data_IF_772237443206
#
_entry.id   IF_772237443206
#
_cell.length_a   1.000
_cell.length_b   1.000
_cell.length_c   1.000
_cell.angle_alpha   90.00
_cell.angle_beta   90.00
_cell.angle_gamma   90.00
#
_symmetry.space_group_name_H-M   'P 1'
#
loop_
_entity.id
_entity.type
_entity.pdbx_description
1 polymer ?
#
# COMPACT_ATOMS: atom_id res chain seq x y z
N UNK A 1 -14.51 28.55 -8.16
CA UNK A 1 -13.66 28.21 -6.82
C UNK A 1 -13.97 28.69 -5.51
N UNK A 2 -14.62 29.37 -5.02
CA UNK A 2 -14.67 29.94 -3.48
C UNK A 2 -15.98 28.93 -3.25
N UNK A 3 -16.99 28.30 -3.60
CA UNK A 3 -17.87 27.28 -3.16
C UNK A 3 -17.38 26.17 -3.06
N UNK A 4 -16.17 25.73 -4.04
CA UNK A 4 -15.35 24.69 -3.68
C UNK A 4 -14.63 24.24 -1.89
N UNK A 5 -14.12 25.19 -1.82
CA UNK A 5 -12.94 25.70 -1.49
C UNK A 5 -13.85 25.23 0.44
N UNK A 6 -15.55 26.60 -0.11
CA UNK A 6 -16.24 26.41 1.43
C UNK A 6 -16.65 25.01 1.72
N UNK A 7 -17.18 24.27 0.33
CA UNK A 7 -17.63 22.91 0.81
C UNK A 7 -16.45 21.73 1.49
N UNK A 8 -15.14 21.79 1.00
CA UNK A 8 -14.30 21.61 1.88
C UNK A 8 -14.02 21.61 3.10
N UNK A 9 -13.51 22.65 3.46
CA UNK A 9 -13.87 23.19 4.44
C UNK A 9 -14.61 22.65 5.55
N UNK A 10 -16.22 22.74 5.08
CA UNK A 10 -17.41 22.21 5.43
C UNK A 10 -17.41 20.69 6.35
N UNK A 11 -16.70 20.02 4.80
CA UNK A 11 -16.62 18.46 5.06
C UNK A 11 -15.55 18.35 6.20
N UNK A 12 -14.30 18.86 5.73
CA UNK A 12 -13.25 18.82 7.12
C UNK A 12 -13.53 19.12 8.20
N UNK A 13 -14.10 19.71 8.84
CA UNK A 13 -14.98 20.32 10.40
C UNK A 13 -15.85 19.37 10.35
N UNK A 14 -16.55 18.75 9.41
CA UNK A 14 -17.47 17.37 10.39
C UNK A 14 -17.09 16.45 10.56
N UNK A 15 -15.73 15.77 9.11
CA UNK A 15 -14.88 14.84 9.36
C UNK A 15 -14.05 14.85 10.78
N UNK A 16 -13.62 15.85 11.37
CA UNK A 16 -12.97 16.22 12.61
C UNK A 16 -13.78 16.66 13.35
N UNK A 17 -15.14 16.56 13.41
CA UNK A 17 -15.97 16.15 14.40
C UNK A 17 -16.29 15.02 14.39
N UNK A 18 -16.68 14.17 13.83
CA UNK A 18 -16.96 12.95 14.02
C UNK A 18 -15.98 11.98 14.51
N UNK A 19 -15.01 12.23 13.98
CA UNK A 19 -13.73 11.55 14.34
C UNK A 19 -13.41 11.74 15.83
N UNK A 20 -12.89 13.27 16.33
CA UNK A 20 -13.63 13.56 17.76
C UNK A 20 -14.14 12.84 18.45
N UNK A 21 -15.55 12.89 18.12
CA UNK A 21 -16.64 11.68 18.43
C UNK A 21 -16.52 10.37 18.73
N UNK A 22 -16.22 9.74 17.89
CA UNK A 22 -15.53 8.16 17.88
C UNK A 22 -14.50 8.09 18.46
N UNK A 23 -13.28 8.76 18.69
CA UNK A 23 -12.16 8.50 19.73
C UNK A 23 -12.76 8.51 21.07
N UNK A 24 -14.07 9.45 21.36
CA UNK A 24 -14.26 9.63 23.05
C UNK A 24 -15.72 8.57 23.05
N UNK A 25 -15.65 7.88 22.05
CA UNK A 25 -16.79 6.55 21.99
C UNK A 25 -16.60 6.27 23.78
N UNK A 26 -18.08 5.62 24.29
CA UNK A 26 -18.10 5.13 25.05
C UNK A 26 -17.44 3.82 25.53
N UNK A 27 -17.71 3.00 24.41
CA UNK A 27 -17.17 1.85 23.75
C UNK A 27 -15.68 1.66 23.82
N UNK A 28 -15.17 1.13 24.56
CA UNK A 28 -13.46 0.88 24.28
C UNK A 28 -13.05 0.63 22.86
N UNK A 29 -13.71 -0.58 22.54
CA UNK A 29 -13.75 -1.09 21.06
C UNK A 29 -13.63 -0.53 19.81
N UNK A 30 -14.82 0.83 19.71
CA UNK A 30 -15.02 1.62 18.80
C UNK A 30 -14.07 2.59 18.99
N UNK A 31 -13.52 3.11 20.43
CA UNK A 31 -12.66 4.09 20.56
C UNK A 31 -11.02 3.39 20.07
N UNK A 32 -10.84 2.32 19.93
CA UNK A 32 -9.58 1.72 19.86
C UNK A 32 -9.40 1.43 18.40
N UNK A 33 -10.85 0.73 17.81
CA UNK A 33 -11.10 0.51 16.17
C UNK A 33 -10.66 2.20 15.27
N UNK A 34 -11.22 3.05 15.85
CA UNK A 34 -10.92 4.83 15.56
C UNK A 34 -9.90 5.20 15.60
N UNK A 35 -8.83 4.86 17.07
CA UNK A 35 -7.53 5.44 16.61
C UNK A 35 -6.74 4.40 16.00
N UNK A 36 -7.18 2.99 16.06
CA UNK A 36 -5.71 2.40 14.94
C UNK A 36 -6.40 2.77 13.32
N UNK A 37 -7.51 3.11 12.86
CA UNK A 37 -7.65 3.26 11.64
C UNK A 37 -7.15 5.12 11.45
N UNK A 38 -7.50 5.48 12.26
CA UNK A 38 -6.71 7.29 11.85
C UNK A 38 -5.56 7.10 11.96
N UNK A 39 -4.50 5.93 12.95
CA UNK A 39 -3.16 5.88 12.80
C UNK A 39 -2.65 5.70 11.40
N UNK A 40 -3.07 4.55 10.79
CA UNK A 40 -3.04 3.99 9.20
C UNK A 40 -3.18 5.02 8.47
N UNK A 41 -4.29 5.62 8.44
CA UNK A 41 -4.62 6.36 7.46
C UNK A 41 -3.89 7.60 7.54
N UNK A 42 -3.82 8.21 8.34
CA UNK A 42 -2.46 8.97 9.01
C UNK A 42 -1.09 8.95 8.18
N UNK A 43 -0.50 7.68 8.72
CA UNK A 43 0.61 7.07 8.34
C UNK A 43 0.48 6.67 6.22
N UNK A 44 -0.49 6.32 5.77
CA UNK A 44 -0.26 6.35 4.54
C UNK A 44 -0.16 7.78 4.04
N UNK A 45 -1.04 8.70 4.48
CA UNK A 45 -0.99 10.02 3.88
C UNK A 45 0.40 10.64 3.89
N UNK A 46 1.37 10.61 5.22
CA UNK A 46 2.56 10.74 5.22
C UNK A 46 3.84 10.30 4.07
N UNK A 47 3.45 8.85 3.77
CA UNK A 47 3.82 7.88 3.39
C UNK A 47 4.15 8.83 1.91
N UNK A 48 2.71 9.23 1.84
CA UNK A 48 2.16 9.99 -0.18
C UNK A 48 3.20 10.43 -0.30
N UNK A 49 3.24 11.84 0.87
CA UNK A 49 3.68 12.89 1.00
C UNK A 49 4.86 12.94 0.97
N UNK A 50 5.74 12.17 1.69
CA UNK A 50 7.18 11.87 1.49
C UNK A 50 7.84 11.87 0.86
N UNK A 51 6.98 10.48 -0.38
CA UNK A 51 7.12 9.65 -1.66
C UNK A 51 6.91 10.54 -2.73
N UNK A 52 6.23 11.76 -2.62
CA UNK A 52 5.81 12.75 -3.48
C UNK A 52 7.22 14.01 -3.63
N UNK A 53 7.72 13.95 -2.15
CA UNK A 53 8.08 15.01 -2.15
C UNK A 53 10.47 14.40 -2.93
N UNK A 54 10.16 12.68 -2.69
CA UNK A 54 11.35 12.06 -3.32
C UNK A 54 11.21 11.90 -4.80
N UNK A 55 10.41 11.51 -5.06
CA UNK A 55 10.19 11.23 -6.29
C UNK A 55 10.42 12.51 -7.47
N UNK A 56 9.79 13.56 -6.38
CA UNK A 56 10.02 15.40 -7.28
C UNK A 56 11.66 15.76 -7.18
N UNK A 57 12.04 14.94 -5.81
CA UNK A 57 14.07 15.15 -6.23
C UNK A 57 14.86 14.50 -7.30
N UNK A 58 13.93 13.23 -7.32
CA UNK A 58 14.40 12.34 -8.26
C UNK A 58 14.39 12.86 -9.82
N UNK A 59 13.54 12.93 -10.43
CA UNK A 59 12.57 13.53 -11.70
C UNK A 59 13.08 14.33 -11.93
N UNK A 60 13.30 16.33 -10.89
CA UNK A 60 13.42 17.39 -11.17
C UNK A 60 14.86 16.98 -10.82
N UNK A 61 15.79 16.84 -9.89
CA UNK A 61 17.24 17.10 -9.45
C UNK A 61 18.24 16.41 -10.02
N UNK A 62 17.71 14.85 -10.10
CA UNK A 62 18.70 13.82 -10.46
C UNK A 62 18.42 13.21 -11.99
N UNK A 63 17.37 13.46 -12.46
CA UNK A 63 17.27 12.55 -13.74
C UNK A 63 17.68 13.68 -14.76
N UNK A 64 17.74 15.04 -14.74
CA UNK A 64 18.33 15.39 -16.31
C UNK A 64 19.70 15.50 -15.89
N UNK A 65 20.44 14.67 -14.70
CA UNK A 65 22.18 14.50 -15.06
C UNK A 65 21.95 13.04 -15.23
N UNK A 66 21.31 12.65 -15.76
CA UNK A 66 22.11 10.93 -16.18
C UNK A 66 20.86 10.65 -17.74
N UNK A 67 21.51 9.82 -18.49
CA UNK A 67 20.97 9.81 -19.59
C UNK A 67 19.69 8.94 -19.29
N UNK A 68 18.82 9.18 -20.04
CA UNK A 68 17.30 8.27 -20.14
C UNK A 68 17.27 6.42 -20.15
N UNK A 69 18.41 6.05 -21.34
CA UNK A 69 18.45 4.76 -20.53
C UNK A 69 18.43 4.10 -19.21
N UNK A 70 19.46 5.13 -18.35
CA UNK A 70 19.91 4.43 -17.30
C UNK A 70 18.73 4.76 -16.31
N UNK A 71 17.65 5.87 -16.14
CA UNK A 71 17.09 5.99 -15.63
C UNK A 71 16.02 4.81 -14.60
N UNK A 72 15.73 3.60 -15.47
CA UNK A 72 15.25 2.80 -14.64
C UNK A 72 16.00 2.68 -13.40
N UNK A 73 17.48 2.44 -13.56
CA UNK A 73 18.23 1.87 -12.51
C UNK A 73 18.65 3.40 -11.55
N UNK A 74 19.00 4.41 -11.86
CA UNK A 74 18.38 5.11 -10.79
C UNK A 74 16.81 4.94 -10.09
N UNK A 75 15.64 4.56 -10.80
CA UNK A 75 14.49 3.80 -9.79
C UNK A 75 14.54 3.15 -8.57
N UNK A 76 15.78 2.26 -9.28
CA UNK A 76 15.56 0.87 -8.45
C UNK A 76 16.61 1.25 -7.63
N UNK A 77 17.85 1.97 -7.44
CA UNK A 77 18.38 2.28 -6.38
C UNK A 77 17.69 3.67 -5.62
N UNK A 78 17.05 4.03 -5.64
CA UNK A 78 16.34 4.88 -4.91
C UNK A 78 15.36 3.61 -4.18
N UNK A 79 14.30 2.61 -4.69
CA UNK A 79 14.11 2.02 -3.82
C UNK A 79 14.99 1.15 -2.95
N UNK A 80 15.94 0.52 -3.44
CA UNK A 80 17.26 0.20 -2.60
C UNK A 80 17.73 0.88 -1.43
N UNK A 81 17.91 2.09 -1.68
CA UNK A 81 18.37 3.17 -0.71
C UNK A 81 17.23 2.61 0.36
N UNK A 82 15.91 3.42 -0.16
CA UNK A 82 14.75 3.73 0.57
C UNK A 82 14.39 2.64 1.71
N UNK A 83 14.83 1.21 1.03
CA UNK A 83 14.57 0.16 1.57
C UNK A 83 15.17 -0.17 2.61
N UNK A 84 16.68 0.25 2.14
CA UNK A 84 17.86 0.19 3.53
C UNK A 84 17.78 1.16 4.51
N UNK A 85 17.32 2.31 4.28
CA UNK A 85 16.62 3.01 5.47
C UNK A 85 15.65 2.78 6.01
N UNK A 86 15.00 2.42 5.42
CA UNK A 86 13.60 1.50 6.65
C UNK A 86 13.86 0.87 7.56
N UNK A 87 14.20 -0.25 6.96
CA UNK A 87 15.06 -1.44 7.81
C UNK A 87 16.02 -0.85 8.99
N UNK A 88 16.79 -0.22 8.63
CA UNK A 88 17.65 0.42 9.50
C UNK A 88 16.29 1.43 10.65
N UNK A 89 15.61 2.34 10.33
CA UNK A 89 15.01 2.75 11.52
C UNK A 89 13.86 2.03 12.25
N UNK A 90 13.40 0.66 11.48
CA UNK A 90 12.79 -0.42 12.18
C UNK A 90 13.33 -1.15 12.79
N UNK A 91 14.79 -1.18 12.50
CA UNK A 91 15.99 -1.74 13.63
C UNK A 91 16.08 -0.92 14.91
N UNK A 92 16.61 0.35 14.16
CA UNK A 92 17.09 1.53 15.68
C UNK A 92 15.61 1.65 16.64
N UNK A 93 14.73 1.05 16.34
CA UNK A 93 13.78 1.60 16.87
C UNK A 93 12.88 0.35 17.61
N UNK A 94 13.26 -1.36 17.46
CA UNK A 94 12.86 -2.19 17.81
C UNK A 94 12.31 -2.33 18.96
N UNK A 95 13.68 -1.44 19.93
CA UNK A 95 12.98 -1.73 21.61
C UNK A 95 11.66 -1.23 21.84
N UNK A 96 11.38 -0.48 21.53
CA UNK A 96 9.78 0.46 21.38
C UNK A 96 8.96 -0.12 20.08
N UNK A 97 7.84 -0.91 20.86
CA UNK A 97 6.86 -1.27 20.63
C UNK A 97 6.12 -0.75 19.20
N UNK A 98 5.50 0.78 20.40
CA UNK A 98 4.72 1.88 19.62
C UNK A 98 5.49 2.40 18.04
N UNK A 99 7.09 2.69 18.81
CA UNK A 99 7.95 3.72 17.41
C UNK A 99 8.27 2.39 16.60
N UNK A 100 8.41 1.39 16.68
CA UNK A 100 8.58 0.35 15.58
C UNK A 100 7.29 -0.16 14.88
N UNK A 101 6.17 -0.11 15.35
CA UNK A 101 4.94 -0.13 14.53
C UNK A 101 4.63 1.04 13.73
N UNK A 102 5.19 2.48 14.24
CA UNK A 102 4.72 3.71 13.42
C UNK A 102 5.90 3.91 12.25
N UNK A 103 7.15 3.55 12.41
CA UNK A 103 8.12 3.37 11.46
C UNK A 103 8.17 1.98 10.35
N UNK A 104 7.78 1.49 11.12
CA UNK A 104 7.29 -0.23 10.09
C UNK A 104 6.31 0.30 9.26
N UNK A 105 4.75 0.84 9.81
CA UNK A 105 3.62 1.43 8.83
C UNK A 105 4.07 2.66 7.70
N UNK A 106 4.36 3.22 8.15
CA UNK A 106 4.99 4.63 7.66
C UNK A 106 6.02 4.22 6.24
N UNK A 107 6.84 3.58 6.81
CA UNK A 107 7.73 2.92 6.04
C UNK A 107 7.22 1.77 5.06
N UNK A 108 6.67 0.96 4.88
CA UNK A 108 5.68 -0.06 4.39
C UNK A 108 4.92 1.01 3.29
N UNK A 109 4.03 1.66 3.72
CA UNK A 109 3.65 2.06 2.82
C UNK A 109 4.46 3.37 1.48
N UNK A 110 5.20 3.38 2.20
CA UNK A 110 6.03 4.53 1.66
C UNK A 110 6.69 3.44 0.89
N UNK A 111 7.98 2.25 0.98
CA UNK A 111 8.24 1.69 0.06
C UNK A 111 7.00 0.84 -0.92
N UNK A 112 5.97 0.79 -0.26
CA UNK A 112 4.75 0.22 -1.72
C UNK A 112 4.65 1.36 -2.53
N UNK A 113 4.38 2.02 -2.37
CA UNK A 113 4.43 3.88 -3.31
C UNK A 113 5.58 3.45 -4.11
N UNK A 114 6.93 3.71 -3.54
CA UNK A 114 8.20 3.69 -4.65
C UNK A 114 8.46 2.79 -5.16
N UNK A 115 7.87 1.31 -5.16
CA UNK A 115 7.30 -0.15 -5.69
C UNK A 115 6.15 0.67 -6.86
N UNK A 116 5.49 0.65 -6.48
CA UNK A 116 3.73 0.71 -7.60
C UNK A 116 5.07 1.84 -8.78
N UNK A 117 5.46 3.13 -8.32
CA UNK A 117 6.40 3.89 -9.62
C UNK A 117 7.32 3.24 -9.80
N UNK A 118 8.43 2.47 -9.46
CA UNK A 118 9.08 1.77 -9.83
C UNK A 118 8.91 0.96 -10.87
N UNK A 119 8.49 -0.06 -10.65
CA UNK A 119 7.53 -1.12 -11.43
C UNK A 119 6.30 -1.14 -12.25
N UNK A 120 5.43 0.11 -11.63
CA UNK A 120 4.60 0.82 -13.18
C UNK A 120 5.12 1.53 -13.77
N UNK A 121 6.48 2.02 -13.94
CA UNK A 121 6.79 2.49 -15.05
C UNK A 121 7.91 1.54 -15.67
N UNK A 122 8.17 0.57 -14.85
CA UNK A 122 8.63 -0.44 -16.01
C UNK A 122 7.74 -1.41 -16.96
N UNK A 123 6.31 -1.32 -16.10
CA UNK A 123 5.27 -1.69 -17.16
C UNK A 123 5.25 -0.91 -18.42
N UNK A 124 5.33 0.67 -18.11
CA UNK A 124 4.92 1.94 -19.19
C UNK A 124 5.69 1.22 -20.30
N UNK A 125 7.24 0.69 -19.71
CA UNK A 125 8.56 0.87 -20.63
C UNK A 125 8.39 0.23 -22.31
N UNK A 126 9.06 0.43 -22.96
CA UNK A 126 9.05 0.13 -24.74
C UNK A 126 8.73 -1.43 -24.53
N UNK A 127 9.52 -2.15 -23.50
CA UNK A 127 10.01 -3.88 -23.77
C UNK A 127 8.42 -4.49 -22.75
N UNK A 128 7.71 -3.74 -22.59
CA UNK A 128 6.36 -4.19 -21.38
C UNK A 128 5.34 -3.44 -22.01
N UNK A 129 5.11 -2.62 -22.57
CA UNK A 129 3.91 -1.71 -22.92
C UNK A 129 2.73 -2.54 -23.54
N UNK A 130 3.33 -3.50 -24.71
CA UNK A 130 2.49 -4.00 -25.55
C UNK A 130 1.91 -5.20 -24.99
N UNK A 131 0.35 -5.18 -25.21
CA UNK A 131 -0.47 -6.54 -25.29
C UNK A 131 -0.31 -7.15 -23.69
N UNK A 132 0.06 -8.67 -23.29
CA UNK A 132 0.36 -9.39 -22.51
C UNK A 132 1.59 -8.97 -21.57
N UNK A 133 2.46 -8.96 -22.14
CA UNK A 133 3.73 -8.16 -21.65
C UNK A 133 3.58 -7.48 -20.27
N UNK A 134 2.52 -6.48 -20.06
CA UNK A 134 3.18 -5.57 -18.42
C UNK A 134 3.01 -6.52 -17.45
N UNK A 135 2.08 -8.26 -17.66
CA UNK A 135 1.92 -8.87 -16.69
C UNK A 135 3.34 -10.20 -16.37
N UNK A 136 4.45 -9.92 -17.26
CA UNK A 136 5.62 -10.09 -17.02
C UNK A 136 6.56 -9.40 -15.63
N UNK A 137 6.05 -7.87 -15.37
CA UNK A 137 6.07 -7.46 -14.46
C UNK A 137 5.74 -8.01 -13.09
N UNK A 138 4.70 -8.21 -12.87
CA UNK A 138 4.34 -8.93 -11.45
C UNK A 138 5.30 -10.01 -11.33
N UNK A 139 5.63 -11.11 -11.61
CA UNK A 139 6.39 -12.46 -10.72
C UNK A 139 8.00 -11.51 -10.52
N UNK A 140 8.35 -10.91 -11.73
CA UNK A 140 9.46 -10.07 -11.84
C UNK A 140 9.36 -9.19 -9.88
N UNK A 141 8.29 -8.36 -9.93
CA UNK A 141 7.97 -7.79 -8.93
C UNK A 141 8.21 -8.99 -7.33
N UNK A 142 7.66 -9.76 -7.75
CA UNK A 142 7.43 -11.30 -6.96
C UNK A 142 8.94 -11.57 -6.60
N UNK A 143 9.67 -11.43 -7.31
CA UNK A 143 10.65 -12.16 -7.24
C UNK A 143 11.99 -10.96 -6.44
N UNK A 144 11.92 -10.28 -6.95
CA UNK A 144 13.11 -8.95 -6.31
C UNK A 144 12.10 -8.77 -4.76
N UNK A 145 11.05 -8.76 -4.55
CA UNK A 145 10.77 -7.97 -3.14
C UNK A 145 10.99 -9.78 -1.96
N UNK A 146 10.81 -10.84 -2.79
CA UNK A 146 11.37 -12.27 -2.26
C UNK A 146 12.98 -11.98 -2.30
N UNK A 147 13.48 -11.84 -2.67
CA UNK A 147 14.88 -11.48 -2.48
C UNK A 147 15.42 -10.34 -1.21
N UNK A 148 14.60 -9.60 -1.58
CA UNK A 148 14.68 -8.24 -0.43
C UNK A 148 14.15 -9.14 1.30
N UNK A 149 13.29 -9.37 1.61
CA UNK A 149 12.52 -9.75 2.30
C UNK A 149 13.61 -10.58 2.79
N UNK A 150 14.28 -12.13 1.64
CA UNK A 150 14.72 -12.98 2.44
C UNK A 150 16.04 -12.22 3.30
N UNK A 151 16.63 -10.83 2.66
CA UNK A 151 17.78 -10.53 3.18
C UNK A 151 17.08 -9.98 4.10
N UNK A 152 16.40 -8.84 4.76
CA UNK A 152 15.60 -8.40 5.69
C UNK A 152 15.88 -9.63 7.01
N UNK A 153 14.61 -10.43 6.50
CA UNK A 153 15.00 -12.00 7.05
C UNK A 153 16.11 -12.41 7.95
N UNK A 154 17.17 -12.76 7.08
CA UNK A 154 18.57 -13.18 7.68
C UNK A 154 19.61 -11.77 8.36
N UNK A 155 18.60 -10.59 8.18
CA UNK A 155 19.59 -9.69 9.00
C UNK A 155 18.85 -9.47 10.19
N UNK A 156 17.81 -9.71 10.17
CA UNK A 156 16.77 -10.26 11.78
C UNK A 156 17.29 -10.73 12.26
N UNK A 157 17.30 -12.35 11.88
CA UNK A 157 17.86 -13.79 12.50
C UNK A 157 19.10 -13.58 13.09
N UNK A 158 20.29 -12.98 12.52
CA UNK A 158 21.28 -12.41 12.66
C UNK A 158 21.63 -11.04 14.35
N UNK A 159 20.57 -10.61 14.18
CA UNK A 159 20.90 -9.67 15.39
C UNK A 159 20.59 -9.92 16.66
N UNK A 160 19.07 -10.80 16.08
CA UNK A 160 18.47 -11.88 17.53
C UNK A 160 19.37 -12.58 18.04
N UNK A 161 20.12 -13.13 17.56
CA UNK A 161 21.11 -14.51 17.66
C UNK A 161 22.11 -13.81 18.70
N UNK A 162 22.46 -12.86 18.31
CA UNK A 162 23.54 -11.78 18.91
C UNK A 162 23.25 -10.37 20.31
N UNK A 163 21.69 -11.02 20.09
CA UNK A 163 20.79 -10.30 21.22
C UNK A 163 21.14 -11.04 22.31
N UNK A 164 20.22 -12.22 21.85
CA UNK A 164 20.37 -14.08 22.69
C UNK A 164 21.55 -13.97 23.76
N UNK A 165 22.47 -14.03 22.57
CA UNK A 165 24.24 -14.72 23.31
C UNK A 165 24.71 -13.59 24.12
N UNK A 166 24.14 -11.93 24.24
CA UNK A 166 24.47 -11.17 24.90
C UNK A 166 23.69 -11.15 26.13
N UNK A 167 22.62 -11.76 26.37
CA UNK A 167 21.35 -11.54 27.32
C UNK A 167 21.71 -12.82 28.11
N UNK A 168 22.38 -13.85 27.25
CA UNK A 168 22.66 -14.91 28.07
C UNK A 168 23.25 -15.11 29.18
N UNK A 169 24.51 -14.40 28.89
CA UNK A 169 25.69 -13.47 29.84
C UNK A 169 25.39 -13.26 31.06
N UNK A 170 24.38 -12.12 30.85
CA UNK A 170 23.76 -11.30 32.01
C UNK A 170 22.76 -11.15 32.99
N UNK A 171 21.62 -12.33 32.50
CA UNK A 171 20.71 -12.74 33.31
C UNK A 171 20.52 -13.95 33.71
N UNK A 172 20.22 -15.14 34.61
CA UNK A 172 19.35 -16.00 35.28
C UNK A 172 18.16 -16.22 35.68
N UNK A 173 17.69 -14.47 35.71
CA UNK A 173 16.27 -14.56 35.86
C UNK A 173 15.21 -14.78 34.81
N UNK A 174 14.62 -15.73 34.98
CA UNK A 174 13.50 -15.65 33.88
C UNK A 174 12.66 -15.01 33.34
N UNK A 175 12.01 -14.12 34.33
CA UNK A 175 11.13 -13.13 33.65
C UNK A 175 11.34 -12.02 32.87
N UNK A 176 12.68 -11.60 32.80
CA UNK A 176 13.49 -10.81 31.45
C UNK A 176 12.88 -11.23 30.24
N UNK A 177 13.21 -12.85 30.42
CA UNK A 177 13.71 -12.66 28.95
C UNK A 177 11.91 -13.21 28.64
N UNK A 178 10.88 -13.53 29.24
CA UNK A 178 9.33 -13.42 29.02
C UNK A 178 8.96 -12.58 28.19
N UNK A 179 9.17 -11.07 28.91
CA UNK A 179 8.77 -9.83 28.25
C UNK A 179 9.95 -9.11 27.08
N UNK A 180 11.30 -9.81 27.39
CA UNK A 180 11.94 -9.88 25.46
C UNK A 180 11.36 -10.13 24.20
N UNK A 181 10.48 -11.09 24.82
CA UNK A 181 10.70 -12.69 24.00
C UNK A 181 8.78 -12.08 23.17
N UNK A 182 8.04 -11.26 23.93
CA UNK A 182 6.84 -10.95 23.85
C UNK A 182 7.15 -9.71 22.66
N UNK A 183 7.93 -8.72 22.92
CA UNK A 183 8.67 -7.35 22.34
C UNK A 183 9.19 -7.96 20.78
N UNK A 184 9.84 -9.15 20.93
CA UNK A 184 10.29 -9.42 19.47
C UNK A 184 9.39 -10.37 19.09
N UNK A 185 8.66 -11.09 18.91
CA UNK A 185 7.36 -11.81 18.33
C UNK A 185 6.90 -10.95 17.99
N UNK A 186 5.96 -9.62 18.18
CA UNK A 186 5.27 -8.76 17.98
C UNK A 186 6.06 -7.28 17.01
N UNK A 187 7.42 -7.98 17.02
CA UNK A 187 7.96 -6.64 16.17
C UNK A 187 8.43 -7.69 14.72
N UNK A 188 8.19 -8.87 14.87
CA UNK A 188 8.32 -9.66 13.68
C UNK A 188 7.10 -9.71 12.73
N UNK A 189 6.08 -9.95 13.66
CA UNK A 189 4.41 -10.00 13.32
C UNK A 189 4.48 -8.75 12.27
N UNK A 190 5.04 -7.59 13.04
CA UNK A 190 4.71 -6.16 12.62
C UNK A 190 5.53 -6.15 11.07
N UNK A 191 6.78 -6.64 10.85
CA UNK A 191 7.26 -6.94 9.56
C UNK A 191 6.80 -7.84 8.93
N UNK A 192 6.15 -8.42 9.21
CA UNK A 192 5.63 -9.56 8.31
C UNK A 192 3.60 -8.88 7.47
N UNK A 193 3.39 -8.06 8.80
CA UNK A 193 2.30 -7.08 7.85
C UNK A 193 2.71 -6.64 7.08
N UNK A 194 3.50 -5.49 7.76
CA UNK A 194 3.87 -4.33 6.45
C UNK A 194 4.64 -5.20 5.27
N UNK A 195 5.24 -6.12 4.88
CA UNK A 195 5.64 -6.99 3.99
C UNK A 195 4.61 -7.47 2.92
N UNK A 196 3.87 -7.71 4.12
CA UNK A 196 2.58 -9.07 3.30
C UNK A 196 1.38 -7.55 2.64
N UNK A 197 1.31 -6.14 3.60
CA UNK A 197 1.07 -4.62 2.59
C UNK A 197 1.32 -4.40 1.65
N UNK A 198 2.44 -4.43 1.14
CA UNK A 198 3.46 -4.12 0.25
C UNK A 198 3.14 -4.77 -1.42
N UNK A 199 3.35 -6.15 -0.61
CA UNK A 199 2.83 -7.57 -1.97
C UNK A 199 1.59 -6.64 -2.36
N UNK A 200 0.62 -6.78 -1.50
CA UNK A 200 -0.73 -6.21 -1.74
C UNK A 200 -1.20 -5.31 -2.47
N UNK A 201 -0.20 -3.85 -2.37
CA UNK A 201 -0.78 -2.78 -2.67
C UNK A 201 -0.56 -2.76 -4.22
N UNK A 202 1.31 -3.27 -4.18
CA UNK A 202 1.55 -3.27 -5.15
C UNK A 202 1.41 -3.92 -6.37
N UNK A 203 0.82 -4.91 -6.23
CA UNK A 203 0.36 -6.38 -7.01
C UNK A 203 -1.27 -6.05 -7.51
N UNK A 204 -1.64 -5.36 -6.41
CA UNK A 204 -3.24 -5.06 -6.90
C UNK A 204 -3.72 -3.90 -7.48
N UNK A 205 -2.17 -2.90 -7.16
CA UNK A 205 -2.07 -1.62 -8.45
C UNK A 205 -1.50 -2.20 -10.03
N UNK A 206 -0.25 -2.75 -9.89
CA UNK A 206 0.06 -3.39 -11.19
C UNK A 206 -0.92 -4.69 -11.98
N UNK A 207 -1.81 -5.41 -11.28
CA UNK A 207 -2.69 -6.16 -12.18
C UNK A 207 -3.84 -5.07 -12.42
N UNK A 208 -4.04 -3.94 -11.53
CA UNK A 208 -5.72 -3.39 -11.85
C UNK A 208 -4.77 -2.16 -13.57
N UNK A 209 -3.40 -2.06 -13.71
CA UNK A 209 -2.69 -0.98 -14.80
C UNK A 209 -3.26 -2.22 -15.89
N UNK A 210 -2.84 -3.75 -15.78
CA UNK A 210 -2.97 -4.48 -16.85
C UNK A 210 -4.22 -4.70 -17.24
N UNK A 211 -5.85 -4.60 -16.06
CA UNK A 211 -6.73 -4.81 -17.01
C UNK A 211 -7.18 -3.47 -17.13
N UNK A 212 -6.47 -2.14 -17.43
CA UNK A 212 -6.87 -1.16 -17.53
C UNK A 212 -6.15 -0.98 -19.23
N UNK A 213 -5.41 -1.55 -19.51
CA UNK A 213 -4.78 -1.95 -20.28
C UNK A 213 -5.28 -2.69 -21.60
N UNK A 214 -6.07 -3.96 -21.27
CA UNK A 214 -6.71 -4.80 -21.59
C UNK A 214 -7.86 -4.14 -22.15
N UNK A 215 -8.48 -3.32 -21.24
CA UNK A 215 -9.68 -2.27 -21.51
C UNK A 215 -9.58 -1.46 -22.53
N UNK A 216 -8.71 -0.60 -22.53
CA UNK A 216 -8.18 0.49 -23.29
C UNK A 216 -8.00 -0.03 -24.53
N UNK A 217 -7.16 -1.20 -24.75
CA UNK A 217 -6.45 -2.03 -25.59
C UNK A 217 -4.84 -1.37 -25.48
N UNK A 218 -3.93 -0.22 -24.74
CA UNK A 218 -3.21 0.36 -24.47
C UNK A 218 -3.06 0.40 -22.82
N UNK A 219 -1.77 0.10 -22.18
CA UNK A 219 -1.40 0.34 -21.17
C UNK A 219 -1.40 2.06 -20.87
N UNK A 220 -2.43 2.44 -20.22
CA UNK A 220 -2.59 3.53 -19.77
C UNK A 220 -1.09 4.34 -18.64
N UNK A 221 -0.73 5.56 -19.39
CA UNK A 221 0.37 6.22 -18.72
C UNK A 221 -0.32 6.12 -17.21
N UNK A 222 1.09 5.85 -16.58
CA UNK A 222 0.53 6.19 -14.60
C UNK A 222 -0.19 7.76 -14.01
N UNK A 223 0.78 8.53 -14.88
CA UNK A 223 0.45 10.18 -15.05
C UNK A 223 -0.40 10.98 -15.42
N UNK A 224 -0.96 9.59 -16.53
CA UNK A 224 -2.28 10.85 -17.57
C UNK A 224 -3.53 10.12 -16.86
N UNK A 225 -4.40 10.78 -17.37
CA UNK A 225 -5.86 10.44 -17.53
C UNK A 225 -5.92 9.61 -19.25
N UNK A 226 -6.67 8.59 -19.41
CA UNK A 226 -6.95 8.07 -20.52
C UNK A 226 -8.19 8.62 -20.88
N UNK A 227 -8.23 9.28 -22.07
CA UNK A 227 -9.69 9.36 -22.47
C UNK A 227 -10.46 8.20 -22.98
N UNK A 228 -11.32 7.76 -22.08
CA UNK A 228 -11.93 6.69 -22.07
C UNK A 228 -13.16 6.74 -23.35
N UNK A 229 -14.09 5.24 -23.21
CA UNK A 229 -15.86 5.53 -23.44
C UNK A 229 -16.45 4.65 -22.59
N UNK A 230 -17.96 5.36 -22.82
CA UNK A 230 -19.00 4.49 -21.59
C UNK A 230 -18.78 2.54 -21.36
N UNK A 231 -18.61 2.38 -22.50
CA UNK A 231 -18.33 0.73 -22.60
C UNK A 231 -17.03 1.02 -21.56
N UNK A 232 -15.64 1.20 -22.22
CA UNK A 232 -14.65 1.21 -21.15
C UNK A 232 -14.86 1.12 -19.39
N UNK A 233 -15.87 2.73 -19.71
CA UNK A 233 -15.78 2.74 -17.95
C UNK A 233 -17.01 1.13 -17.35
N UNK A 234 -17.53 1.09 -18.30
CA UNK A 234 -18.54 -0.22 -17.25
C UNK A 234 -17.90 -1.39 -17.46
N UNK A 235 -17.07 -1.46 -18.28
CA UNK A 235 -16.11 -2.59 -18.05
C UNK A 235 -14.99 -2.77 -16.96
N UNK A 236 -14.87 -1.66 -16.90
CA UNK A 236 -14.00 -1.47 -15.42
C UNK A 236 -14.17 -1.30 -13.94
N UNK A 237 -15.31 -1.10 -14.24
CA UNK A 237 -16.48 -1.54 -12.89
C UNK A 237 -16.98 -2.47 -12.74
N UNK A 238 -17.10 -3.39 -14.12
CA UNK A 238 -17.30 -4.73 -13.65
C UNK A 238 -15.95 -5.90 -13.34
N UNK A 239 -15.16 -5.21 -13.26
CA UNK A 239 -13.80 -5.75 -13.13
C UNK A 239 -13.57 -5.84 -11.54
N UNK A 240 -13.86 -4.66 -11.10
CA UNK A 240 -13.83 -4.20 -9.78
C UNK A 240 -15.07 -5.04 -8.70
N UNK A 241 -16.16 -5.41 -9.31
CA UNK A 241 -17.14 -6.16 -8.80
C UNK A 241 -16.74 -7.47 -9.24
N UNK A 242 -15.61 -7.89 -10.03
CA UNK A 242 -15.32 -9.75 -10.58
C UNK A 242 -14.43 -9.25 -8.97
N UNK A 243 -13.57 -8.84 -8.42
CA UNK A 243 -12.19 -8.62 -7.69
C UNK A 243 -13.18 -8.48 -6.37
N UNK A 244 -14.23 -8.07 -6.28
CA UNK A 244 -15.07 -7.87 -4.90
C UNK A 244 -15.55 -9.37 -4.70
N UNK A 245 -16.40 -10.09 -5.74
CA UNK A 245 -16.55 -11.44 -5.42
C UNK A 245 -15.62 -12.80 -5.57
N UNK A 246 -14.18 -11.89 -5.53
CA UNK A 246 -12.96 -13.23 -5.41
C UNK A 246 -13.26 -12.93 -3.97
N UNK A 247 -12.72 -11.81 -3.58
CA UNK A 247 -12.59 -11.40 -2.07
C UNK A 247 -13.38 -12.30 -0.72
N UNK A 248 -14.46 -11.93 -1.34
CA UNK A 248 -15.98 -12.74 -0.42
C UNK A 248 -16.13 -14.22 -1.29
N UNK A 249 -15.57 -14.72 -1.88
CA UNK A 249 -15.38 -16.09 -1.82
C UNK A 249 -14.30 -16.67 -1.36
N UNK A 250 -13.15 -16.20 -1.53
CA UNK A 250 -11.73 -16.43 -0.68
C UNK A 250 -11.97 -16.38 1.04
N UNK A 251 -13.12 -15.56 1.12
CA UNK A 251 -13.18 -15.78 2.67
C UNK A 251 -14.19 -17.17 3.62
N UNK A 252 -15.51 -17.28 1.80
CA UNK A 252 -16.09 -18.45 2.27
C UNK A 252 -15.00 -20.32 2.47
N UNK A 253 -14.52 -19.83 1.87
CA UNK A 253 -13.16 -20.99 1.52
C UNK A 253 -12.13 -21.10 2.36
N UNK A 254 -12.00 -19.70 3.65
CA UNK A 254 -10.95 -20.27 4.60
C UNK A 254 -11.43 -20.95 5.11
N UNK A 255 -10.79 -22.12 5.27
CA UNK A 255 -10.63 -23.18 6.65
C UNK A 255 -9.68 -23.38 7.13
N UNK A 256 -9.48 -23.52 8.38
CA UNK A 256 -8.39 -23.60 9.25
C UNK A 256 -7.68 -24.45 9.23
N UNK A 257 -7.86 -25.48 8.69
CA UNK A 257 -7.25 -27.56 8.45
C UNK A 257 -5.51 -27.35 7.20
N UNK A 258 -5.84 -25.93 6.65
CA UNK A 258 -4.93 -25.60 5.85
C UNK A 258 -3.43 -25.38 6.27
N UNK A 259 -2.35 -25.58 5.70
CA UNK A 259 -0.79 -25.05 5.92
C UNK A 259 -0.81 -23.58 6.18
N UNK A 260 0.03 -23.34 7.17
CA UNK A 260 0.46 -21.92 7.66
C UNK A 260 0.87 -21.04 6.26
N UNK A 261 1.69 -22.00 5.61
CA UNK A 261 2.06 -20.87 4.27
C UNK A 261 0.78 -21.32 2.78
N UNK A 262 -0.03 -22.28 3.07
CA UNK A 262 -1.51 -21.68 2.39
C UNK A 262 -2.19 -20.83 3.15
N UNK A 263 -2.55 -20.95 4.36
CA UNK A 263 -3.51 -19.96 4.87
C UNK A 263 -2.71 -18.20 4.71
N UNK A 264 -0.97 -17.90 4.50
CA UNK A 264 -0.45 -17.02 4.12
C UNK A 264 -0.33 -16.47 2.50
N UNK A 265 -0.68 -17.60 1.53
CA UNK A 265 -0.75 -17.43 0.66
C UNK A 265 -2.56 -17.01 -0.10
N UNK A 266 -3.69 -17.24 0.36
CA UNK A 266 -4.66 -17.56 0.58
C UNK A 266 -4.65 -15.71 0.84
N UNK A 267 -4.22 -15.17 2.34
CA UNK A 267 -4.51 -14.19 2.73
C UNK A 267 -3.82 -13.23 1.73
N UNK A 268 -2.70 -13.31 1.20
CA UNK A 268 -2.01 -12.10 -0.01
C UNK A 268 -3.09 -12.55 -1.13
N UNK A 269 -3.66 -13.33 -1.48
CA UNK A 269 -4.39 -13.40 -2.71
C UNK A 269 -5.75 -12.93 -2.56
N UNK A 270 -5.91 -12.76 -1.41
CA UNK A 270 -7.44 -12.18 -0.92
C UNK A 270 -6.91 -10.90 -0.72
N UNK A 271 -5.81 -10.08 -0.77
CA UNK A 271 -5.25 -8.65 0.16
C UNK A 271 -4.91 -8.00 -1.46
N UNK A 272 -4.52 -8.93 -2.53
CA UNK A 272 -4.27 -8.84 -3.85
C UNK A 272 -5.83 -8.51 -4.41
N UNK A 273 -6.34 -9.20 -4.21
CA UNK A 273 -7.62 -9.00 -5.07
C UNK A 273 -8.28 -7.80 -4.54
N UNK A 274 -8.92 -7.56 -2.92
CA UNK A 274 -9.23 -6.54 -2.28
C UNK A 274 -8.32 -5.39 -2.72
N UNK A 275 -7.17 -4.93 -3.04
CA UNK A 275 -6.10 -3.58 -3.53
C UNK A 275 -6.65 -3.47 -4.75
N UNK A 276 -7.04 -4.40 -5.54
CA UNK A 276 -7.14 -4.46 -6.99
C UNK A 276 -8.43 -4.04 -7.60
N UNK A 277 -9.55 -4.37 -6.32
CA UNK A 277 -10.47 -4.28 -6.63
C UNK A 277 -10.49 -2.56 -6.28
N UNK A 278 -10.31 -1.81 -5.23
CA UNK A 278 -10.36 -0.73 -4.50
C UNK A 278 -9.37 -0.10 -6.40
N UNK A 279 -7.95 -0.11 -6.27
CA UNK A 279 -7.80 0.82 -7.73
C UNK A 279 -8.97 0.50 -9.00
N UNK A 280 -9.23 0.03 -9.46
CA UNK A 280 -10.72 -0.40 -10.16
C UNK A 280 -11.58 0.66 -10.41
N UNK A 281 -12.06 0.54 -8.89
CA UNK A 281 -12.81 1.26 -8.33
C UNK A 281 -12.98 2.50 -8.42
N UNK A 282 -11.41 3.30 -7.84
CA UNK A 282 -10.61 4.27 -7.96
C UNK A 282 -10.64 5.19 -9.27
N UNK A 283 -10.40 4.09 -10.37
CA UNK A 283 -9.90 4.81 -11.27
C UNK A 283 -11.32 4.77 -12.45
N UNK A 284 -12.16 3.97 -11.92
CA UNK A 284 -14.16 3.74 -12.82
C UNK A 284 -14.22 4.96 -12.23
N UNK A 285 -14.39 5.64 -11.33
CA UNK A 285 -14.83 6.72 -10.39
C UNK A 285 -14.54 7.74 -10.62
N UNK A 286 -12.95 7.89 -11.15
CA UNK A 286 -12.05 9.08 -11.98
C UNK A 286 -12.72 9.41 -13.31
N UNK A 287 -12.75 8.02 -14.00
CA UNK A 287 -13.59 8.55 -15.53
C UNK A 287 -15.07 8.41 -15.81
N UNK A 288 -15.66 7.91 -14.68
CA UNK A 288 -17.11 8.48 -14.73
C UNK A 288 -17.46 9.94 -14.22
N UNK A 289 -16.49 10.54 -13.16
CA UNK A 289 -17.29 11.54 -12.92
C UNK A 289 -16.02 12.67 -13.72
N UNK A 290 -15.02 12.17 -14.31
CA UNK A 290 -14.83 13.38 -15.21
C UNK A 290 -15.35 13.78 -16.34
N UNK A 291 -16.01 13.17 -16.59
CA UNK A 291 -16.85 13.05 -17.52
C UNK A 291 -18.72 13.88 -17.56
N UNK A 292 -18.97 13.46 -16.58
CA UNK A 292 -20.38 13.21 -16.22
C UNK A 292 -20.50 14.99 -15.36
N UNK A 293 -19.33 15.06 -14.56
CA UNK A 293 -19.40 16.38 -13.73
C UNK A 293 -17.87 16.94 -14.19
N UNK A 294 -18.03 17.97 -15.55
CA UNK A 294 -17.79 18.91 -16.17
C UNK A 294 -17.01 19.87 -15.22
N UNK A 295 -17.46 19.99 -13.98
CA UNK A 295 -17.02 20.62 -12.93
C UNK A 295 -15.86 20.46 -12.34
N UNK A 296 -15.26 21.66 -11.37
CA UNK A 296 -13.91 21.32 -11.00
C UNK A 296 -13.56 20.52 -10.39
N UNK A 297 -12.35 19.92 -11.12
CA UNK A 297 -11.40 18.63 -10.22
C UNK A 297 -11.35 17.86 -8.82
N UNK A 298 -10.88 19.61 -8.36
CA UNK A 298 -11.21 19.05 -6.41
C UNK A 298 -13.06 18.49 -6.31
N UNK A 299 -14.12 18.79 -6.88
CA UNK A 299 -15.03 18.16 -6.49
C UNK A 299 -15.38 16.96 -6.89
N UNK A 300 -14.98 16.71 -7.95
CA UNK A 300 -15.23 15.00 -8.36
C UNK A 300 -14.33 14.11 -7.41
N UNK A 301 -13.01 14.80 -6.95
CA UNK A 301 -11.98 13.88 -6.02
C UNK A 301 -12.71 13.89 -4.54
N UNK A 302 -13.74 14.81 -4.12
CA UNK A 302 -14.33 14.63 -2.73
C UNK A 302 -15.64 13.86 -2.70
N UNK A 303 -16.61 14.13 -4.12
CA UNK A 303 -17.37 12.88 -3.99
C UNK A 303 -17.19 11.40 -4.46
N UNK A 304 -15.73 11.61 -5.26
CA UNK A 304 -15.37 10.65 -5.09
C UNK A 304 -14.51 9.39 -4.02
N UNK A 305 -14.12 10.15 -3.16
CA UNK A 305 -14.01 9.58 -1.72
C UNK A 305 -15.54 9.41 -0.81
N UNK A 306 -16.36 10.37 -0.49
CA UNK A 306 -17.26 9.69 0.23
C UNK A 306 -18.34 8.58 -0.56
N UNK A 307 -18.13 8.36 -2.15
CA UNK A 307 -19.17 7.83 -2.32
C UNK A 307 -18.19 6.04 -1.83
N UNK A 308 -16.64 5.77 -1.83
CA UNK A 308 -15.81 5.26 -1.79
C UNK A 308 -15.95 4.29 -0.32
N UNK A 309 -15.63 5.88 0.34
CA UNK A 309 -16.05 5.62 1.96
C UNK A 309 -17.10 4.50 1.68
N UNK A 310 -18.81 5.26 1.96
CA UNK A 310 -19.75 4.72 1.98
C UNK A 310 -20.09 3.44 1.61
N UNK A 311 -19.49 3.36 0.49
CA UNK A 311 -19.47 1.92 -0.46
C UNK A 311 -18.74 0.32 0.51
N UNK A 312 -17.59 1.19 1.05
CA UNK A 312 -16.85 0.16 1.69
C UNK A 312 -17.67 -0.12 3.64
N UNK A 313 -18.06 1.19 3.68
CA UNK A 313 -18.99 1.11 4.77
C UNK A 313 -20.17 0.37 4.68
N UNK A 314 -20.84 -0.19 3.56
CA UNK A 314 -21.91 -1.16 3.29
C UNK A 314 -21.29 -2.67 2.94
N UNK A 315 -20.42 -2.84 2.57
CA UNK A 315 -19.59 -3.95 2.30
C UNK A 315 -19.06 -4.89 3.76
N UNK A 316 -19.45 -4.04 4.94
CA UNK A 316 -18.63 -4.83 6.07
C UNK A 316 -20.08 -5.19 7.01
#
# INVERSE_FOLDING_TARGET
>A
PGTSVSWFMIGTIVFLMLLIYLTHWPQGEIRRMTWKLTSSTTSIFVSVMINTVLLHMVHHDIAPLVPAPLFPLITGLSLAVLWLLVQAFIFLTRKSRSASTAYATIGGHLLGFTCIHAFGKLQESHLYREQWRPLLVLPLFLLVWAVLAWIAGRLRSKVEERALQAHARIHHSTRARAGEREVEESFEDTCTDCENDIVCNVLGFLLTQVVGGVIIGELPPMDDEPVTTHSQNAKLFTAAVVFLVIVFAGEAFHSEEHSELAQRAFAILRGISAMSMSWCWLFWGRWHLWRTIAMEELLAKVVLAVTTSVSCMLMV
#
